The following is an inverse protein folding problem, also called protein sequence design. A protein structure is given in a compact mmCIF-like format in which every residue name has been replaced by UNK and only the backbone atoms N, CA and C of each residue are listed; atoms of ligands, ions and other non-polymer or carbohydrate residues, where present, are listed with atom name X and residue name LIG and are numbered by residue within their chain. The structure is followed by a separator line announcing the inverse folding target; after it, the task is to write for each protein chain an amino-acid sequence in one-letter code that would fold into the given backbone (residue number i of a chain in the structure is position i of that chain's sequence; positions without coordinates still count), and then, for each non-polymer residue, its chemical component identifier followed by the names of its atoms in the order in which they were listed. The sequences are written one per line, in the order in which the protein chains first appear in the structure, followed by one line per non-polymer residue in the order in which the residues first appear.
data_IF_084936153134
#
_entry.id   IF_084936153134
#
_cell.length_a   1.000
_cell.length_b   1.000
_cell.length_c   1.000
_cell.angle_alpha   90.00
_cell.angle_beta   90.00
_cell.angle_gamma   90.00
#
_symmetry.space_group_name_H-M   'P 1'
#
loop_
_entity.id
_entity.type
_entity.pdbx_description
1 polymer ?
#
# COMPACT_ATOMS: atom_id res chain seq x y z
N UNK A 1 -16.75 20.40 -12.02
CA UNK A 1 -16.49 18.84 -10.99
C UNK A 1 -16.27 19.74 -9.81
N UNK A 2 -16.79 20.11 -8.66
CA UNK A 2 -16.32 20.05 -7.52
C UNK A 2 -14.75 20.09 -7.04
N UNK A 3 -13.85 20.10 -6.25
CA UNK A 3 -12.33 19.62 -6.28
C UNK A 3 -12.77 18.47 -4.95
N UNK A 4 -13.85 18.30 -3.47
CA UNK A 4 -13.63 17.00 -2.64
C UNK A 4 -14.27 16.06 -3.56
N UNK A 5 -15.10 16.03 -4.40
CA UNK A 5 -15.34 15.19 -5.37
C UNK A 5 -14.49 14.75 -6.45
N UNK A 6 -13.52 15.26 -6.95
CA UNK A 6 -12.37 15.09 -8.00
C UNK A 6 -11.24 14.30 -6.91
N UNK A 7 -11.01 14.63 -5.46
CA UNK A 7 -10.04 13.58 -5.14
C UNK A 7 -10.94 12.53 -4.46
N UNK A 8 -11.98 12.41 -4.23
CA UNK A 8 -12.50 11.37 -3.82
C UNK A 8 -12.40 10.16 -5.08
N UNK A 9 -13.05 10.55 -6.30
CA UNK A 9 -13.15 9.66 -7.49
C UNK A 9 -11.16 9.32 -7.64
N UNK A 10 -10.48 10.19 -8.05
CA UNK A 10 -9.07 10.01 -7.83
C UNK A 10 -8.53 8.87 -7.20
N UNK A 11 -8.63 9.54 -6.01
CA UNK A 11 -8.63 7.92 -4.72
C UNK A 11 -8.54 6.53 -5.19
N UNK A 12 -10.15 6.48 -5.31
CA UNK A 12 -11.12 5.45 -5.41
C UNK A 12 -10.43 4.89 -7.32
N UNK A 13 -10.11 5.77 -7.94
CA UNK A 13 -9.85 4.99 -9.36
C UNK A 13 -8.40 4.14 -9.13
N UNK A 14 -7.83 4.67 -8.31
CA UNK A 14 -6.28 4.46 -8.80
C UNK A 14 -6.40 3.25 -7.72
N UNK A 15 -7.15 3.25 -6.61
CA UNK A 15 -7.32 2.10 -6.00
C UNK A 15 -7.71 0.59 -6.10
N UNK A 16 -8.63 0.93 -7.07
CA UNK A 16 -9.74 -0.34 -7.86
C UNK A 16 -8.39 -0.97 -9.45
N UNK A 17 -7.66 0.49 -9.67
CA UNK A 17 -7.19 0.14 -11.36
C UNK A 17 -5.89 -0.22 -11.20
N UNK A 18 -5.09 -0.12 -10.09
CA UNK A 18 -3.89 -0.11 -9.69
C UNK A 18 -3.57 -0.60 -8.33
N UNK A 19 -3.27 -2.02 -8.72
CA UNK A 19 -3.18 -2.83 -7.26
C UNK A 19 -1.46 -1.86 -6.62
N UNK A 20 -1.40 -2.36 -5.38
CA UNK A 20 -0.44 -2.07 -5.35
C UNK A 20 0.43 -2.98 -5.21
N UNK A 21 2.03 -3.51 -5.77
CA UNK A 21 2.95 -4.47 -5.73
C UNK A 21 4.25 -4.12 -5.64
N UNK A 22 4.99 -5.09 -5.01
CA UNK A 22 6.30 -4.39 -4.62
C UNK A 22 7.35 -5.53 -5.36
N UNK A 23 6.53 -6.36 -6.23
CA UNK A 23 6.91 -7.07 -7.31
C UNK A 23 7.01 -6.20 -8.16
N UNK A 24 6.44 -5.30 -8.60
CA UNK A 24 6.21 -4.56 -9.95
C UNK A 24 7.54 -3.35 -9.93
N UNK A 25 8.68 -3.19 -8.56
CA UNK A 25 9.47 -2.52 -9.01
C UNK A 25 10.90 -3.13 -9.37
N UNK A 26 10.75 -4.39 -9.15
CA UNK A 26 11.90 -5.71 -9.64
C UNK A 26 11.45 -5.54 -11.03
N UNK A 27 10.24 -5.60 -11.93
CA UNK A 27 10.41 -5.53 -12.97
C UNK A 27 10.92 -4.61 -13.60
N UNK A 28 10.63 -3.76 -13.39
CA UNK A 28 10.40 -1.93 -13.61
C UNK A 28 12.21 -1.38 -13.53
N UNK A 29 12.74 -1.91 -12.47
CA UNK A 29 13.84 -1.13 -12.77
C UNK A 29 15.87 -2.16 -13.07
N UNK A 30 15.15 -3.51 -12.43
CA UNK A 30 16.21 -4.88 -12.84
C UNK A 30 15.55 -5.52 -13.61
N UNK A 31 14.00 -5.56 -14.24
CA UNK A 31 13.89 -6.69 -15.36
C UNK A 31 13.64 -5.87 -16.59
N UNK A 32 12.57 -6.53 -17.80
CA UNK A 32 11.97 -5.72 -18.70
C UNK A 32 11.47 -4.69 -19.08
N UNK A 33 11.61 -4.28 -18.16
CA UNK A 33 10.54 -2.66 -17.57
C UNK A 33 9.62 -2.82 -17.39
N UNK A 34 8.67 -1.90 -16.69
CA UNK A 34 7.69 -1.80 -16.14
C UNK A 34 6.44 -2.31 -16.53
N UNK A 35 5.74 -3.58 -15.68
CA UNK A 35 4.58 -4.23 -15.57
C UNK A 35 3.58 -3.31 -16.23
N UNK A 36 2.28 -3.94 -17.14
CA UNK A 36 1.08 -3.73 -17.18
C UNK A 36 0.35 -3.13 -15.51
N UNK A 37 -0.09 -2.18 -15.58
CA UNK A 37 -0.69 -1.06 -14.67
C UNK A 37 -1.54 -2.31 -13.81
N UNK A 38 -2.77 -3.07 -14.26
CA UNK A 38 -3.44 -3.94 -13.97
C UNK A 38 -2.60 -4.83 -12.94
N UNK A 39 -1.08 -5.67 -13.20
CA UNK A 39 -0.31 -6.13 -12.05
C UNK A 39 -0.06 -4.94 -11.30
N UNK A 40 -0.31 -4.05 -11.01
CA UNK A 40 -0.07 -3.04 -10.27
C UNK A 40 1.36 -2.41 -9.91
N UNK A 41 1.55 -1.48 -9.06
CA UNK A 41 2.90 -0.64 -8.67
C UNK A 41 3.37 -0.63 -7.27
N UNK A 42 4.34 0.31 -7.57
CA UNK A 42 4.73 0.49 -6.05
C UNK A 42 3.92 1.68 -5.27
N UNK A 43 3.95 1.65 -4.13
CA UNK A 43 3.09 2.91 -3.20
C UNK A 43 3.62 3.82 -4.16
N UNK A 44 4.98 4.56 -4.46
CA UNK A 44 5.26 5.98 -5.01
C UNK A 44 4.11 5.79 -6.30
N UNK A 45 4.21 5.17 -7.23
CA UNK A 45 3.83 5.18 -7.89
C UNK A 45 2.14 5.41 -7.95
N UNK A 46 1.70 4.64 -7.35
CA UNK A 46 0.02 4.61 -7.22
C UNK A 46 -0.05 6.33 -6.87
N UNK A 47 0.52 7.06 -5.53
CA UNK A 47 0.53 8.45 -5.26
C UNK A 47 0.71 9.41 -6.74
N UNK A 48 1.86 8.96 -7.42
CA UNK A 48 1.92 10.26 -8.88
C UNK A 48 0.71 9.86 -9.72
N UNK A 49 0.00 8.79 -9.71
CA UNK A 49 -1.18 8.33 -10.72
C UNK A 49 -2.33 9.28 -9.76
N UNK A 50 -2.66 9.15 -8.35
CA UNK A 50 -3.46 10.33 -8.27
C UNK A 50 -3.17 11.43 -8.21
N UNK A 51 -1.57 11.57 -8.18
CA UNK A 51 -1.26 13.04 -7.86
C UNK A 51 -1.97 13.91 -9.60
N UNK A 52 -1.39 13.43 -10.21
CA UNK A 52 -1.15 13.16 -12.04
C UNK A 52 -3.23 13.24 -12.42
N UNK A 53 -4.20 12.48 -11.86
CA UNK A 53 -5.41 12.45 -12.24
C UNK A 53 -6.02 13.61 -11.69
N UNK A 54 -5.79 14.13 -10.27
CA UNK A 54 -6.37 15.54 -9.62
C UNK A 54 -5.22 16.67 -10.36
N UNK A 55 -4.74 16.65 -10.99
CA UNK A 55 -3.97 18.10 -11.26
C UNK A 55 -4.96 17.78 -12.73
N UNK A 56 -4.77 16.87 -13.30
CA UNK A 56 -5.85 16.74 -15.07
C UNK A 56 -6.96 17.38 -14.95
N UNK A 57 -7.76 16.78 -13.54
CA UNK A 57 -9.07 17.03 -13.35
C UNK A 57 -9.52 18.54 -13.19
N UNK A 58 -8.90 19.00 -11.93
CA UNK A 58 -9.09 20.41 -11.50
C UNK A 58 -7.80 20.81 -11.29
N UNK A 59 -6.94 20.87 -11.40
CA UNK A 59 -5.27 21.57 -11.65
C UNK A 59 -4.84 21.68 -10.02
N UNK A 60 -5.28 20.96 -9.02
CA UNK A 60 -4.40 20.96 -7.63
C UNK A 60 -3.32 20.22 -7.59
N UNK A 61 -2.77 20.91 -7.67
CA UNK A 61 -0.95 20.35 -7.02
C UNK A 61 -0.71 19.98 -6.13
N UNK A 62 -0.04 18.51 -6.29
CA UNK A 62 0.19 17.47 -4.67
C UNK A 62 1.89 18.44 -4.43
N UNK A 63 1.52 18.03 -3.18
CA UNK A 63 2.95 18.12 -2.24
C UNK A 63 3.72 16.71 -1.92
N UNK A 64 4.77 16.41 -1.95
CA UNK A 64 5.39 15.01 -1.49
C UNK A 64 6.09 15.05 -0.21
N UNK A 65 5.70 14.43 0.89
CA UNK A 65 6.70 14.65 1.98
C UNK A 65 6.90 13.03 1.82
N UNK A 66 8.41 12.49 2.59
CA UNK A 66 8.66 11.87 2.38
C UNK A 66 9.24 11.09 3.66
N UNK A 67 8.49 10.05 4.50
CA UNK A 67 8.91 9.34 5.58
C UNK A 67 8.76 7.92 6.03
N UNK A 68 9.98 7.10 6.48
CA UNK A 68 9.50 5.98 6.31
C UNK A 68 9.42 5.20 5.33
N UNK A 69 10.26 5.70 3.99
CA UNK A 69 10.49 4.78 3.05
C UNK A 69 9.05 5.17 1.81
N UNK A 70 7.95 6.03 2.46
CA UNK A 70 6.93 6.36 2.48
C UNK A 70 6.37 7.79 2.16
N UNK A 71 5.49 8.11 1.11
CA UNK A 71 4.58 8.93 0.77
C UNK A 71 3.10 9.73 0.11
N UNK A 72 2.86 10.24 0.96
CA UNK A 72 1.48 10.42 0.30
C UNK A 72 1.15 11.43 -0.76
N UNK A 73 0.12 11.77 -1.78
CA UNK A 73 -0.07 12.94 -2.19
C UNK A 73 -0.54 13.53 -1.04
N UNK A 74 0.19 14.95 -0.76
CA UNK A 74 -0.64 15.76 0.26
C UNK A 74 -1.06 17.21 -0.23
N UNK A 75 -1.77 17.77 -0.17
CA UNK A 75 -2.95 19.54 -0.65
C UNK A 75 -2.94 20.33 0.16
N UNK A 76 -2.11 21.03 0.09
CA UNK A 76 -2.06 22.22 1.14
C UNK A 76 -3.33 23.86 0.12
N UNK A 77 -4.10 23.86 1.57
CA UNK A 77 -4.94 25.22 0.95
C UNK A 77 -5.56 25.47 2.13
N UNK A 78 -5.91 27.04 1.95
CA UNK A 78 -7.01 26.99 3.05
C UNK A 78 -7.24 27.10 4.37
N UNK A 79 -6.01 26.67 5.09
CA UNK A 79 -5.48 25.97 6.47
C UNK A 79 -5.95 24.60 6.78
N UNK A 80 -5.88 24.07 5.62
CA UNK A 80 -6.46 22.35 5.48
C UNK A 80 -5.07 21.73 4.99
N UNK A 81 -4.85 20.73 5.12
CA UNK A 81 -4.41 19.52 5.21
C UNK A 81 -5.40 18.68 4.21
N UNK A 82 -5.53 18.11 3.03
CA UNK A 82 -5.78 16.95 2.45
C UNK A 82 -4.69 15.75 2.20
N UNK A 83 -5.13 14.89 2.35
CA UNK A 83 -4.16 13.55 2.12
C UNK A 83 -4.86 12.46 1.31
N UNK A 84 -4.27 12.19 -0.01
CA UNK A 84 -4.67 10.59 -0.23
C UNK A 84 -3.47 10.01 -1.21
N UNK A 85 -3.81 8.88 -0.18
CA UNK A 85 -3.32 8.03 -0.38
C UNK A 85 -3.42 6.40 -0.84
N UNK A 86 -3.37 5.96 -2.02
CA UNK A 86 -4.24 4.75 -2.25
C UNK A 86 -3.57 3.46 -1.64
N UNK A 87 -2.30 3.38 -0.83
CA UNK A 87 -1.43 2.65 -0.41
C UNK A 87 -1.96 2.24 1.16
N UNK A 88 -2.60 3.12 1.55
CA UNK A 88 -2.99 3.21 3.22
C UNK A 88 -4.78 3.23 2.66
N UNK A 89 -5.58 2.41 1.70
CA UNK A 89 -6.57 2.23 1.10
C UNK A 89 -8.04 3.02 2.03
N UNK A 90 -7.66 4.57 2.09
CA UNK A 90 -8.76 5.11 2.75
C UNK A 90 -10.43 5.12 1.76
N UNK A 91 -11.50 5.08 2.18
CA UNK A 91 -12.05 5.38 1.46
C UNK A 91 -12.72 6.86 0.89
N UNK A 92 -12.39 7.89 1.84
CA UNK A 92 -12.36 9.16 1.57
C UNK A 92 -10.92 10.02 1.45
N UNK A 93 -11.07 10.62 0.90
CA UNK A 93 -10.02 11.59 1.21
C UNK A 93 -9.76 12.44 3.12
N UNK A 94 -8.60 12.20 3.47
CA UNK A 94 -8.67 12.49 4.53
C UNK A 94 -8.27 13.98 4.87
N UNK A 95 -8.60 14.42 5.66
CA UNK A 95 -9.10 15.93 5.93
C UNK A 95 -8.90 16.44 7.04
N UNK A 96 -7.60 17.65 7.37
CA UNK A 96 -7.43 18.08 8.61
C UNK A 96 -7.63 20.14 8.53
N UNK A 97 -8.73 20.26 9.01
CA UNK A 97 -9.06 21.55 9.08
C UNK A 97 -7.84 22.28 10.16
N UNK A 98 -7.49 23.21 10.06
CA UNK A 98 -6.83 24.21 11.41
C UNK A 98 -7.79 25.04 12.31
N UNK A 99 -9.02 25.23 11.23
CA UNK A 99 -10.06 25.19 12.11
C UNK A 99 -10.54 24.36 13.42
N UNK A 100 -10.35 23.10 13.20
CA UNK A 100 -10.72 21.93 14.24
C UNK A 100 -9.84 21.92 15.34
N UNK A 101 -9.10 22.74 15.49
CA UNK A 101 -7.27 22.31 16.37
C UNK A 101 -8.15 22.36 17.59
N UNK A 102 -7.69 21.38 18.45
CA UNK A 102 -8.23 21.52 20.12
C UNK A 102 -6.63 21.83 20.50
N UNK A 103 -6.23 22.82 21.58
CA UNK A 103 -5.06 22.82 22.20
C UNK A 103 -3.76 23.28 21.15
N UNK A 104 -4.06 23.45 19.84
CA UNK A 104 -2.80 23.85 18.78
C UNK A 104 -2.70 22.50 18.44
N UNK A 105 -3.57 21.31 18.72
CA UNK A 105 -3.97 19.91 17.52
C UNK A 105 -5.07 19.53 16.71
N UNK A 106 -4.60 19.33 15.16
CA UNK A 106 -5.93 18.88 14.58
C UNK A 106 -5.89 17.41 14.64
N UNK A 107 -7.16 16.73 14.98
CA UNK A 107 -7.17 15.41 14.40
C UNK A 107 -8.28 15.25 13.92
N UNK A 108 -7.87 14.17 12.72
CA UNK A 108 -8.95 13.56 11.93
C UNK A 108 -8.73 12.37 11.73
N UNK A 109 -9.86 11.51 10.84
CA UNK A 109 -9.91 10.32 10.39
C UNK A 109 -11.06 10.00 9.43
N UNK A 110 -11.09 8.99 8.63
CA UNK A 110 -12.27 8.14 7.90
C UNK A 110 -11.93 6.57 7.79
N UNK A 111 -12.42 6.05 7.25
CA UNK A 111 -12.30 4.70 7.00
C UNK A 111 -11.65 4.12 5.76
N UNK A 112 -11.49 2.74 6.11
CA UNK A 112 -10.36 2.08 5.23
C UNK A 112 -10.49 1.15 4.70
N UNK A 113 -9.98 -0.24 3.86
CA UNK A 113 -9.87 -1.25 3.51
C UNK A 113 -9.00 -1.90 4.44
N UNK A 114 -8.93 -3.15 4.69
CA UNK A 114 -10.40 -3.80 4.87
C UNK A 114 -11.02 -3.99 5.52
N UNK A 115 -12.43 -3.96 5.22
CA UNK A 115 -13.76 -4.22 5.81
C UNK A 115 -13.73 -5.21 6.51
N UNK A 116 -13.67 -5.77 8.15
CA UNK A 116 -13.26 -6.77 8.57
C UNK A 116 -15.00 -6.55 9.44
N UNK A 117 -14.75 -8.25 9.63
CA UNK A 117 -15.93 -8.18 10.51
C UNK A 117 -15.72 -8.99 12.05
N UNK A 118 -16.23 -8.58 12.69
CA UNK A 118 -16.55 -8.91 14.19
C UNK A 118 -16.67 -10.75 14.97
N UNK A 119 -16.76 -10.67 15.58
CA UNK A 119 -17.74 -12.14 15.84
C UNK A 119 -18.74 -12.31 16.07
N UNK A 120 -19.71 -11.17 16.10
CA UNK A 120 -20.89 -10.94 16.45
C UNK A 120 -21.75 -10.36 14.92
N UNK A 121 -20.63 -10.68 14.02
CA UNK A 121 -21.13 -10.31 12.96
C UNK A 121 -20.89 -8.73 12.02
N UNK A 122 -20.77 -8.13 13.06
CA UNK A 122 -20.78 -6.53 12.88
C UNK A 122 -19.57 -6.15 12.06
N UNK A 123 -20.16 -5.14 10.52
CA UNK A 123 -18.35 -4.50 10.28
C UNK A 123 -17.52 -3.96 10.72
N UNK A 124 -16.46 -3.98 10.46
CA UNK A 124 -15.55 -2.80 11.27
C UNK A 124 -14.57 -2.58 10.04
N UNK A 125 -14.63 -1.36 9.70
CA UNK A 125 -13.64 -1.06 8.65
C UNK A 125 -12.09 -0.52 9.05
N UNK A 126 -10.97 -0.69 9.11
CA UNK A 126 -10.13 -0.13 9.04
C UNK A 126 -9.76 1.05 9.15
N UNK A 127 -8.83 1.83 9.48
CA UNK A 127 -9.00 3.26 9.70
C UNK A 127 -7.70 4.39 9.57
N UNK A 128 -8.02 5.00 8.86
CA UNK A 128 -6.75 6.28 8.95
C UNK A 128 -6.88 7.28 9.47
N UNK A 129 -5.91 8.02 10.41
CA UNK A 129 -6.37 8.62 10.92
C UNK A 129 -5.17 9.83 11.06
N UNK A 130 -5.19 10.96 11.32
CA UNK A 130 -4.17 12.09 10.79
C UNK A 130 -4.51 12.76 12.25
N UNK A 131 -3.09 13.42 12.84
CA UNK A 131 -3.07 14.00 13.82
C UNK A 131 -1.81 15.19 13.52
N UNK A 132 -2.28 16.60 13.47
CA UNK A 132 -1.59 17.26 13.31
C UNK A 132 -1.10 18.35 14.37
N UNK A 133 0.49 18.59 14.52
CA UNK A 133 0.62 19.73 15.35
C UNK A 133 1.13 20.47 14.81
N UNK A 134 0.11 21.54 14.79
CA UNK A 134 0.68 23.02 14.51
C UNK A 134 1.37 23.99 14.80
N UNK A 135 2.11 23.53 15.72
CA UNK A 135 3.17 24.37 16.59
C UNK A 135 4.71 24.09 15.86
N UNK A 136 4.69 22.05 15.54
CA UNK A 136 5.48 21.83 15.42
C UNK A 136 6.01 21.80 14.28
N UNK A 137 4.50 21.96 12.98
CA UNK A 137 4.67 21.63 11.79
C UNK A 137 4.72 20.26 11.60
N UNK A 138 4.38 19.44 12.35
CA UNK A 138 4.15 18.00 12.46
C UNK A 138 2.78 16.92 11.89
N UNK A 139 2.63 16.17 11.25
CA UNK A 139 1.65 15.45 10.67
C UNK A 139 2.11 13.91 11.25
N UNK A 140 1.21 13.58 12.17
CA UNK A 140 1.20 11.90 11.99
C UNK A 140 0.59 11.39 11.05
N UNK A 141 0.28 10.20 10.49
CA UNK A 141 -0.68 9.66 9.80
C UNK A 141 -0.64 7.83 10.53
N UNK A 142 -1.62 7.31 10.97
CA UNK A 142 -1.54 6.14 11.10
C UNK A 142 -2.73 5.31 10.59
N UNK A 143 -2.70 4.13 10.34
CA UNK A 143 -3.13 3.16 9.47
C UNK A 143 -3.26 2.17 10.13
N UNK A 144 -5.10 2.09 10.63
CA UNK A 144 -5.39 0.71 12.03
C UNK A 144 -6.40 -0.32 11.66
N UNK A 145 -6.14 -1.65 11.43
CA UNK A 145 -6.84 -2.37 10.99
C UNK A 145 -7.68 -3.30 12.44
N UNK A 146 -8.52 -3.82 12.20
CA UNK A 146 -9.43 -4.39 13.32
C UNK A 146 -8.62 -5.94 13.01
N UNK A 147 -8.26 -6.36 14.49
CA UNK A 147 -7.44 -7.96 14.48
C UNK A 147 -8.52 -8.93 14.75
N UNK A 148 -8.76 -9.58 14.17
CA UNK A 148 -9.92 -10.62 14.82
C UNK A 148 -9.28 -11.23 15.98
N UNK A 149 -8.26 -11.74 16.04
CA UNK A 149 -7.39 -12.12 17.33
C UNK A 149 -7.57 -11.40 18.05
N UNK A 150 -7.40 -10.43 18.15
CA UNK A 150 -6.97 -9.33 19.20
C UNK A 150 -8.26 -8.44 19.76
N UNK A 151 -9.28 -8.61 18.88
CA UNK A 151 -10.65 -7.96 19.20
C UNK A 151 -10.78 -6.52 19.15
N UNK A 152 -9.75 -6.39 18.43
CA UNK A 152 -9.39 -4.90 18.60
C UNK A 152 -8.62 -4.40 17.68
N UNK A 153 -8.75 -2.72 17.46
CA UNK A 153 -8.42 -1.90 16.49
C UNK A 153 -6.52 -1.91 17.08
N UNK A 154 -5.77 -2.13 15.85
CA UNK A 154 -4.43 -2.58 15.97
C UNK A 154 -3.48 -1.62 14.50
N UNK A 155 -2.80 -0.94 15.07
CA UNK A 155 -2.21 0.04 14.42
C UNK A 155 -0.97 -0.84 13.36
N UNK A 156 -1.25 -0.66 11.83
CA UNK A 156 -0.38 -1.88 11.36
C UNK A 156 0.77 -0.55 10.58
N UNK A 157 0.18 0.30 10.10
CA UNK A 157 1.39 1.72 9.48
C UNK A 157 1.17 3.10 10.82
N UNK A 158 2.87 3.91 10.65
CA UNK A 158 2.79 4.90 11.45
C UNK A 158 3.59 5.64 10.56
N UNK A 159 3.22 6.71 10.00
CA UNK A 159 4.38 7.59 9.31
C UNK A 159 4.62 8.73 9.85
N UNK A 160 5.21 9.68 9.93
CA UNK A 160 5.75 11.04 10.81
C UNK A 160 6.08 12.18 9.46
N UNK A 161 5.87 13.20 9.39
CA UNK A 161 5.88 13.78 8.25
C UNK A 161 6.58 15.44 8.44
N UNK A 162 7.45 15.75 8.46
CA UNK A 162 7.83 17.28 8.77
C UNK A 162 7.46 18.01 7.71
N UNK A 163 6.36 18.92 7.60
CA UNK A 163 5.63 19.70 6.78
C UNK A 163 6.59 20.56 5.63
N UNK A 164 7.81 21.05 6.18
CA UNK A 164 8.86 21.75 5.71
C UNK A 164 9.86 20.88 4.73
N UNK A 165 9.36 19.94 5.09
CA UNK A 165 10.33 18.39 4.41
C UNK A 165 10.11 17.76 3.14
N UNK A 166 10.05 18.52 1.76
CA UNK A 166 9.83 17.90 0.69
C UNK A 166 10.60 16.71 -0.44
N UNK A 167 9.76 15.93 -0.71
CA UNK A 167 10.94 15.02 -2.19
C UNK A 167 11.43 15.82 -3.13
N UNK A 168 12.74 14.97 -2.93
CA UNK A 168 13.73 15.32 -4.36
C UNK A 168 12.87 15.24 -5.54
N UNK A 169 12.68 15.84 -6.63
CA UNK A 169 11.92 16.18 -7.64
C UNK A 169 11.42 14.82 -8.21
N UNK A 170 10.52 14.67 -8.93
CA UNK A 170 9.80 13.75 -9.53
C UNK A 170 10.44 13.41 -10.85
N UNK A 171 10.97 12.66 -11.76
CA UNK A 171 10.68 10.92 -11.34
C UNK A 171 11.64 11.07 -10.31
N UNK A 172 11.41 9.97 -9.16
CA UNK A 172 12.66 9.60 -8.84
C UNK A 172 13.51 9.16 -9.10
N UNK A 173 14.69 9.94 -9.33
CA UNK A 173 16.10 8.81 -9.81
C UNK A 173 16.49 7.34 -9.61
N UNK A 174 16.82 7.11 -11.10
CA UNK A 174 16.71 5.19 -11.19
C UNK A 174 17.46 4.73 -10.64
N UNK A 175 18.74 5.54 -9.86
CA UNK A 175 19.67 5.11 -8.80
C UNK A 175 19.85 4.96 -7.41
N UNK A 176 18.46 6.04 -6.70
CA UNK A 176 17.67 6.01 -5.65
C UNK A 176 16.37 4.76 -5.26
N UNK A 177 15.90 4.90 -6.93
CA UNK A 177 14.81 3.40 -6.33
C UNK A 177 15.30 2.42 -6.60
N UNK A 178 16.57 2.30 -7.04
CA UNK A 178 17.90 0.85 -7.09
C UNK A 178 18.10 0.51 -5.60
N UNK A 179 18.38 1.77 -5.08
CA UNK A 179 19.42 1.45 -3.80
C UNK A 179 18.30 1.03 -2.68
N UNK A 180 16.77 1.71 -2.68
CA UNK A 180 15.45 1.38 -1.50
C UNK A 180 15.42 -0.05 -2.10
N UNK A 181 15.38 -0.27 -2.99
CA UNK A 181 14.80 -1.98 -3.30
C UNK A 181 16.10 -3.38 -2.86
N UNK A 182 17.28 -2.22 -2.90
CA UNK A 182 18.24 -3.75 -2.46
C UNK A 182 18.39 -3.06 -0.73
N UNK A 183 17.38 -2.40 0.01
CA UNK A 183 17.58 -2.26 1.60
C UNK A 183 17.11 -3.41 1.81
N UNK A 184 17.71 -3.58 3.39
CA UNK A 184 17.43 -5.03 4.32
C UNK A 184 15.75 -5.60 4.56
N UNK A 185 15.16 -4.29 4.77
CA UNK A 185 14.04 -4.09 5.01
C UNK A 185 13.09 -4.48 4.16
N UNK A 186 13.44 -5.17 2.96
CA UNK A 186 13.01 -5.88 1.68
C UNK A 186 12.43 -7.73 2.27
N UNK A 187 11.17 -7.44 2.82
CA UNK A 187 11.17 -9.45 3.50
C UNK A 187 10.29 -9.72 2.89
N UNK A 188 9.68 -9.42 1.46
CA UNK A 188 8.71 -9.89 1.16
C UNK A 188 8.11 -9.54 0.08
N UNK A 189 7.84 -10.38 -1.55
CA UNK A 189 7.22 -9.62 -2.48
C UNK A 189 5.81 -10.13 -2.80
N UNK A 190 4.53 -9.07 -3.04
CA UNK A 190 3.65 -9.33 -2.95
C UNK A 190 2.92 -8.38 -4.04
N UNK A 191 1.70 -8.82 -4.69
CA UNK A 191 0.46 -8.04 -4.98
C UNK A 191 -0.53 -7.66 -3.87
N UNK A 192 -1.25 -6.68 -3.78
CA UNK A 192 -1.98 -6.29 -2.94
C UNK A 192 -3.43 -6.04 -4.04
N UNK A 193 -4.40 -6.76 -3.81
CA UNK A 193 -5.56 -5.95 -4.67
C UNK A 193 -6.48 -5.77 -4.06
N UNK A 194 -7.68 -4.55 -4.32
CA UNK A 194 -9.19 -4.64 -4.15
C UNK A 194 -9.96 -4.71 -5.00
N UNK A 195 -10.45 -5.65 -4.72
CA UNK A 195 -11.81 -6.00 -5.56
C UNK A 195 -12.88 -5.22 -5.45
N UNK A 196 -13.36 -4.41 -6.77
CA UNK A 196 -14.37 -3.70 -7.13
C UNK A 196 -15.97 -3.76 -6.52
N UNK A 197 -16.20 -5.19 -7.08
CA UNK A 197 -17.28 -5.97 -6.96
C UNK A 197 -17.56 -6.41 -5.21
N UNK A 198 -16.60 -6.94 -4.60
CA UNK A 198 -16.93 -7.72 -3.58
C UNK A 198 -16.27 -6.47 -2.32
N UNK A 199 -15.43 -5.61 -2.63
CA UNK A 199 -14.86 -4.23 -1.96
C UNK A 199 -13.89 -5.18 -0.70
N UNK A 200 -13.04 -6.16 -0.76
CA UNK A 200 -12.47 -7.48 -0.44
C UNK A 200 -11.08 -6.72 -0.89
N UNK A 201 -10.25 -6.66 0.06
CA UNK A 201 -8.58 -7.10 -0.36
C UNK A 201 -8.16 -8.09 -0.28
N UNK A 202 -7.59 -8.58 -1.50
CA UNK A 202 -6.54 -9.79 -1.18
C UNK A 202 -5.34 -9.37 -1.75
N UNK A 203 -3.96 -10.48 -0.92
CA UNK A 203 -2.77 -9.92 -1.22
C UNK A 203 -2.48 -11.52 -1.34
N UNK A 204 -1.21 -11.79 -2.43
CA UNK A 204 -0.57 -12.82 -2.70
C UNK A 204 0.85 -12.39 -2.36
N UNK A 205 1.22 -13.20 -1.58
CA UNK A 205 2.75 -12.85 -0.78
C UNK A 205 4.17 -14.05 -1.00
N UNK A 206 5.14 -13.83 -1.30
CA UNK A 206 6.19 -14.84 -1.09
C UNK A 206 7.00 -13.91 -0.13
N UNK A 207 7.01 -14.53 1.53
CA UNK A 207 7.74 -14.09 2.23
C UNK A 207 9.43 -14.89 1.96
N UNK A 208 10.34 -14.08 2.72
CA UNK A 208 11.69 -14.40 2.54
C UNK A 208 12.39 -15.01 3.97
N UNK A 209 11.66 -14.82 4.90
CA UNK A 209 11.64 -15.27 6.38
C UNK A 209 11.84 -16.84 6.55
N UNK A 210 12.84 -17.36 7.31
CA UNK A 210 13.33 -18.63 7.38
C UNK A 210 13.48 -19.60 6.57
N UNK A 211 14.35 -18.67 5.32
CA UNK A 211 14.76 -20.23 4.09
C UNK A 211 16.12 -19.48 3.34
N UNK A 212 16.63 -20.61 2.68
CA UNK A 212 18.20 -20.67 2.23
C UNK A 212 17.22 -19.57 0.82
N UNK A 213 18.30 -19.15 0.67
CA UNK A 213 17.90 -17.93 -1.03
C UNK A 213 17.45 -18.83 -2.12
N UNK A 214 18.08 -20.08 -2.17
CA UNK A 214 17.85 -21.19 -3.34
C UNK A 214 16.16 -21.55 -3.51
N UNK A 215 15.67 -21.39 -1.68
CA UNK A 215 14.18 -21.61 -1.92
C UNK A 215 13.05 -20.33 -2.30
N UNK A 216 14.03 -19.46 -2.31
CA UNK A 216 13.12 -18.27 -2.77
C UNK A 216 12.22 -18.19 -4.19
N UNK A 217 12.36 -19.36 -4.81
CA UNK A 217 11.94 -18.95 -5.93
C UNK A 217 10.80 -20.53 -6.17
N UNK A 218 10.78 -20.84 -5.04
CA UNK A 218 9.95 -22.15 -4.74
C UNK A 218 8.60 -21.99 -4.54
N UNK A 219 7.64 -22.04 -5.24
CA UNK A 219 6.27 -21.33 -5.63
C UNK A 219 4.84 -22.13 -4.35
N UNK A 220 5.90 -23.28 -3.75
CA UNK A 220 5.13 -23.96 -2.62
C UNK A 220 5.20 -23.04 -1.07
N UNK A 221 5.88 -22.10 -1.46
CA UNK A 221 6.16 -21.39 -0.36
C UNK A 221 5.11 -19.88 -0.27
N UNK A 222 4.42 -19.54 -1.39
CA UNK A 222 3.51 -18.49 -1.64
C UNK A 222 2.56 -18.59 -0.45
N UNK A 223 1.91 -17.35 0.33
CA UNK A 223 1.08 -17.36 0.70
C UNK A 223 -0.45 -16.34 0.56
N UNK A 224 -1.66 -16.46 0.30
CA UNK A 224 -2.55 -15.63 0.19
C UNK A 224 -3.08 -15.23 1.91
N UNK A 225 -3.43 -13.79 1.50
CA UNK A 225 -4.15 -13.14 3.02
C UNK A 225 -5.46 -12.65 2.35
N UNK A 226 -6.77 -13.03 2.85
CA UNK A 226 -8.15 -13.09 2.57
C UNK A 226 -8.28 -11.77 3.33
N UNK A 227 -9.97 -11.18 3.07
CA UNK A 227 -10.10 -9.69 3.72
C UNK A 227 -9.73 -9.62 5.12
N UNK A 228 -10.24 -10.82 5.91
CA UNK A 228 -9.92 -11.26 7.43
C UNK A 228 -8.60 -11.43 7.86
N UNK A 229 -7.44 -10.94 6.78
CA UNK A 229 -6.09 -10.72 7.54
C UNK A 229 -5.49 -12.75 7.46
N UNK A 230 -6.73 -13.71 7.43
CA UNK A 230 -6.65 -14.83 7.55
C UNK A 230 -5.34 -15.56 6.69
N UNK A 231 -4.16 -16.65 6.60
CA UNK A 231 -3.45 -16.85 5.71
C UNK A 231 -3.30 -18.16 5.07
N UNK A 232 -3.79 -18.49 4.30
CA UNK A 232 -3.28 -19.56 3.45
C UNK A 232 -2.29 -19.91 2.47
N UNK A 233 -1.93 -21.04 2.91
CA UNK A 233 -0.68 -21.65 1.88
C UNK A 233 -1.12 -22.12 0.45
N UNK A 234 -0.17 -22.15 -0.25
CA UNK A 234 0.13 -22.92 -1.59
C UNK A 234 -0.36 -24.57 -1.36
N UNK A 235 -1.50 -24.64 -2.48
CA UNK A 235 -2.05 -26.20 -2.11
C UNK A 235 -3.00 -25.87 -1.38
N UNK A 236 -3.61 -25.15 -0.77
CA UNK A 236 -4.51 -25.56 -0.15
C UNK A 236 -5.88 -24.85 -0.83
N UNK A 237 -7.06 -25.30 -0.81
CA UNK A 237 -8.35 -24.80 -0.96
C UNK A 237 -8.70 -23.82 -1.11
N UNK A 238 -8.16 -23.26 0.17
CA UNK A 238 -8.46 -21.81 0.39
C UNK A 238 -7.38 -20.97 -0.01
N UNK A 239 -5.92 -21.48 -0.36
CA UNK A 239 -5.53 -20.28 -1.28
C UNK A 239 -5.68 -20.30 -2.77
N UNK A 240 -6.39 -21.40 -3.17
CA UNK A 240 -6.85 -21.32 -4.39
C UNK A 240 -8.10 -20.20 -4.60
N UNK A 241 -9.46 -20.29 -3.72
CA UNK A 241 -10.20 -19.30 -3.86
C UNK A 241 -9.89 -17.83 -3.97
N UNK A 242 -8.67 -17.88 -2.67
CA UNK A 242 -7.68 -16.24 -2.50
C UNK A 242 -7.45 -15.42 -3.97
N UNK A 243 -6.63 -16.85 -4.36
CA UNK A 243 -5.94 -16.62 -5.89
C UNK A 243 -6.56 -16.14 -6.74
N UNK A 244 -8.04 -17.06 -6.91
CA UNK A 244 -8.71 -16.41 -7.91
C UNK A 244 -9.59 -15.07 -7.97
N UNK A 245 -10.02 -14.50 -6.37
CA UNK A 245 -10.12 -13.49 -6.46
C UNK A 245 -8.85 -12.22 -6.53
N UNK A 246 -7.78 -12.37 -6.15
CA UNK A 246 -6.62 -11.49 -6.77
C UNK A 246 -6.44 -11.38 -8.07
N UNK A 247 -6.65 -12.58 -8.52
CA UNK A 247 -6.30 -12.67 -10.50
C UNK A 247 -7.60 -12.01 -11.29
N UNK A 248 -9.08 -12.35 -10.63
CA UNK A 248 -9.94 -11.44 -11.12
C UNK A 248 -9.89 -10.02 -10.90
N UNK A 249 -9.71 -9.69 -9.69
CA UNK A 249 -9.19 -8.12 -9.63
C UNK A 249 -8.11 -7.26 -10.61
N UNK A 250 -7.59 -7.98 -11.24
CA UNK A 250 -6.59 -7.77 -12.05
C UNK A 250 -6.91 -8.28 -13.55
N UNK A 251 -8.15 -8.43 -14.11
CA UNK A 251 -8.97 -9.16 -15.00
C UNK A 251 -7.41 -10.55 -15.83
N UNK A 252 -6.99 -10.82 -14.72
CA UNK A 252 -5.88 -11.98 -15.16
C UNK A 252 -5.84 -13.25 -14.73
N UNK A 253 -5.34 -14.24 -14.36
CA UNK A 253 -5.17 -15.49 -14.21
C UNK A 253 -4.63 -16.01 -13.02
N UNK A 254 -5.03 -17.09 -12.36
CA UNK A 254 -4.22 -17.42 -11.24
C UNK A 254 -2.68 -17.68 -11.56
N UNK A 255 -2.52 -18.23 -12.77
CA UNK A 255 -1.32 -18.69 -13.29
C UNK A 255 -0.50 -17.84 -13.66
N UNK A 256 -0.70 -16.17 -14.13
CA UNK A 256 -0.51 -15.00 -14.76
C UNK A 256 -0.14 -14.68 -13.38
N UNK A 257 -0.46 -14.21 -12.10
CA UNK A 257 -0.18 -13.47 -10.92
C UNK A 257 0.82 -13.87 -10.38
N UNK A 258 0.65 -15.58 -10.02
CA UNK A 258 1.70 -16.74 -9.58
C UNK A 258 3.23 -16.15 -10.76
N UNK A 259 3.28 -16.74 -11.93
CA UNK A 259 4.35 -16.40 -12.54
C UNK A 259 5.01 -15.12 -12.14
N UNK A 260 3.98 -13.78 -12.53
CA UNK A 260 4.69 -12.32 -12.16
C UNK A 260 5.00 -12.52 -10.57
N UNK A 261 4.56 -12.78 -9.11
CA UNK A 261 5.52 -12.38 -8.23
C UNK A 261 6.51 -13.26 -8.17
N UNK A 262 6.87 -14.73 -8.77
CA UNK A 262 7.69 -15.64 -9.10
C UNK A 262 8.74 -14.83 -9.86
N UNK A 263 8.58 -14.56 -11.03
CA UNK A 263 9.53 -14.02 -11.88
C UNK A 263 10.35 -12.86 -11.26
N UNK A 264 9.90 -12.11 -10.64
CA UNK A 264 10.47 -10.82 -9.37
C UNK A 264 11.02 -11.21 -8.43
N UNK A 265 10.70 -12.56 -7.80
CA UNK A 265 11.44 -13.23 -7.21
C UNK A 265 12.88 -13.76 -8.00
N UNK A 266 12.84 -14.41 -8.84
CA UNK A 266 14.13 -14.73 -9.98
C UNK A 266 15.11 -13.49 -10.19
N UNK A 267 14.37 -12.20 -10.46
CA UNK A 267 15.05 -10.84 -10.74
C UNK A 267 15.70 -10.75 -8.90
N UNK A 268 15.19 -10.75 -8.02
CA UNK A 268 15.34 -10.53 -6.68
C UNK A 268 16.67 -10.91 -6.18
N UNK A 269 16.52 -12.62 -6.68
CA UNK A 269 18.17 -13.47 -6.36
C UNK A 269 18.91 -12.98 -6.95
N UNK A 270 19.01 -12.48 -8.68
CA UNK A 270 20.00 -11.93 -8.67
C UNK A 270 20.86 -10.73 -8.66
N UNK A 271 19.84 -9.71 -8.29
CA UNK A 271 20.17 -8.34 -7.94
C UNK A 271 20.89 -8.09 -6.60
N UNK A 272 20.01 -9.00 -5.45
CA UNK A 272 20.01 -8.49 -3.90
C UNK A 272 21.61 -9.27 -3.98
N UNK A 273 22.51 -8.79 -2.71
CA UNK A 273 23.96 -9.15 -1.92
C UNK A 273 23.08 -10.88 -1.54
N UNK A 274 24.89 -11.56 -1.68
CA UNK A 274 24.36 -12.96 -1.25
C UNK A 274 24.05 -13.15 0.18
N UNK A 275 24.91 -12.46 1.31
CA UNK A 275 24.32 -12.38 2.59
C UNK A 275 23.47 -10.98 3.79
N UNK A 276 22.76 -10.77 2.31
CA UNK A 276 21.80 -10.54 3.12
C UNK A 276 20.81 -10.85 3.76
N UNK A 277 20.49 -10.60 5.12
CA UNK A 277 19.90 -10.65 6.83
C UNK A 277 18.41 -10.18 6.15
N UNK A 278 17.31 -10.92 5.82
CA UNK A 278 16.03 -10.30 6.37
C UNK A 278 15.54 -10.48 7.67
N UNK A 279 14.70 -9.37 7.40
CA UNK A 279 14.01 -9.20 8.66
C UNK A 279 12.64 -10.09 8.53
N UNK A 280 12.42 -10.49 10.06
CA UNK A 280 10.60 -11.51 10.05
C UNK A 280 10.03 -10.84 9.14
N UNK A 281 9.68 -11.24 8.63
CA UNK A 281 8.15 -11.61 7.80
C UNK A 281 6.56 -12.03 8.80
N UNK A 282 6.32 -11.25 9.84
CA UNK A 282 5.06 -11.43 10.27
C UNK A 282 4.07 -12.32 8.94
N UNK A 283 3.70 -13.29 9.47
CA UNK A 283 2.40 -13.74 9.11
C UNK A 283 1.17 -13.76 10.04
N UNK A 284 1.23 -13.24 11.38
CA UNK A 284 0.18 -12.69 12.28
C UNK A 284 -0.26 -11.42 11.09
N UNK A 285 -1.73 -11.41 11.71
CA UNK A 285 -2.36 -9.79 11.21
C UNK A 285 -2.52 -9.26 12.36
N UNK A 286 -1.03 -8.32 12.59
CA UNK A 286 -1.16 -7.09 13.68
C UNK A 286 -2.35 -6.75 13.47
#
# INVERSE_FOLDING_TARGET
MNEPTVFADALQEVQFRVPYSSAASYHEYYGAGAPPWRLGRACGWQIFEVARLVEERCGARSTHLYAGGHSPAMYFGHGEITVLDPYLPHLEPLRLCRADAVSGTVRAATDAYPIRVRADGAPVPARLSGTWWLADGVLLLEYARYSPRRAAMVTHRAFTYHLATELPAFPVPTGFARRLLLEPMQNNLSIRTLHRGERRIGELVLPFTGRPRDQLMDPDFLITKDNQGRVSRAGTPEFARDLDLIADAVDGTPAEVTAYVMDAAAIYHKVVPPEQNWPEYSTEDE
#
